data_IF_723723670209
#
_entry.id   IF_723723670209
#
_cell.length_a   1.000
_cell.length_b   1.000
_cell.length_c   1.000
_cell.angle_alpha   90.00
_cell.angle_beta   90.00
_cell.angle_gamma   90.00
#
_symmetry.space_group_name_H-M   'P 1'
#
loop_
_entity.id
_entity.type
_entity.pdbx_description
1 polymer ?
#
# COMPACT_ATOMS: atom_id res chain seq x y z
N UNK A 1 21.98 -2.20 12.86
CA UNK A 1 20.87 -3.30 13.00
C UNK A 1 19.93 -3.22 11.78
N UNK A 2 19.01 -1.92 11.61
CA UNK A 2 18.06 -1.94 10.97
C UNK A 2 18.49 -1.88 9.54
N UNK A 3 19.82 -1.25 9.25
CA UNK A 3 20.19 -1.14 7.58
C UNK A 3 20.13 -3.14 7.33
N UNK A 4 20.71 -3.73 8.12
CA UNK A 4 21.09 -5.21 7.65
C UNK A 4 19.73 -5.65 7.22
N UNK A 5 18.63 -5.36 8.65
CA UNK A 5 17.27 -5.76 8.09
C UNK A 5 16.44 -5.25 7.06
N UNK A 6 17.10 -4.21 6.99
CA UNK A 6 16.37 -3.75 5.04
C UNK A 6 16.96 -4.17 4.01
N UNK A 7 18.42 -4.76 4.20
CA UNK A 7 18.78 -5.51 3.10
C UNK A 7 18.54 -6.52 3.16
N UNK A 8 17.98 -7.04 4.00
CA UNK A 8 17.80 -9.04 4.10
C UNK A 8 16.53 -9.04 3.52
N UNK A 9 15.72 -8.03 3.55
CA UNK A 9 14.18 -7.86 3.19
C UNK A 9 14.37 -7.72 1.54
N UNK A 10 15.14 -7.03 0.92
CA UNK A 10 15.12 -6.95 -0.64
C UNK A 10 15.63 -8.80 -1.25
N UNK A 11 16.48 -8.89 -0.63
CA UNK A 11 16.92 -10.27 -0.95
C UNK A 11 16.07 -11.31 -0.87
N UNK A 12 14.98 -11.55 0.20
CA UNK A 12 13.85 -12.29 1.00
C UNK A 12 12.33 -11.70 -0.33
N UNK A 13 12.09 -10.32 -0.68
CA UNK A 13 11.12 -10.54 -2.20
C UNK A 13 11.51 -10.38 -3.02
N UNK A 14 13.15 -9.50 -3.39
CA UNK A 14 13.34 -9.88 -5.37
C UNK A 14 14.30 -10.90 -5.41
N UNK A 15 13.83 -11.81 -6.29
CA UNK A 15 14.59 -12.18 -6.67
C UNK A 15 15.44 -12.48 -7.40
N UNK A 16 15.28 -10.82 -8.37
CA UNK A 16 16.78 -10.50 -9.04
C UNK A 16 17.57 -9.96 -7.83
N UNK A 17 17.85 -9.74 -7.18
CA UNK A 17 18.74 -9.81 -5.98
C UNK A 17 19.99 -10.11 -6.24
N UNK A 18 20.86 -10.09 -6.81
CA UNK A 18 22.58 -11.39 -6.40
C UNK A 18 23.42 -10.86 -5.76
N UNK A 19 24.17 -9.47 -5.63
CA UNK A 19 24.58 -9.41 -4.27
C UNK A 19 24.66 -8.24 -3.69
N UNK A 20 25.10 -8.29 -2.10
CA UNK A 20 25.06 -7.02 -1.43
C UNK A 20 25.20 -5.76 -1.97
N UNK A 21 26.58 -5.36 -2.54
CA UNK A 21 26.88 -4.56 -3.39
C UNK A 21 25.68 -3.75 -4.10
N UNK A 22 25.41 -4.20 -5.19
CA UNK A 22 24.39 -4.23 -5.84
C UNK A 22 23.09 -3.64 -5.32
N UNK A 23 22.80 -4.62 -4.01
CA UNK A 23 21.69 -3.65 -3.14
C UNK A 23 21.45 -2.56 -2.69
N UNK A 24 22.77 -2.01 -2.28
CA UNK A 24 23.14 -1.16 -1.39
C UNK A 24 23.38 0.12 -2.63
N UNK A 25 23.94 -0.28 -3.86
CA UNK A 25 24.24 0.64 -4.82
C UNK A 25 22.80 1.29 -6.29
N UNK A 26 21.80 0.19 -5.88
CA UNK A 26 20.99 0.18 -6.90
C UNK A 26 20.02 0.32 -6.73
N UNK A 27 19.15 0.19 -5.38
CA UNK A 27 17.70 -0.37 -4.83
C UNK A 27 17.29 1.60 -4.20
N UNK A 28 16.70 1.76 -5.34
CA UNK A 28 16.01 3.39 -4.98
C UNK A 28 14.97 3.21 -4.02
N UNK A 29 14.77 2.12 -3.26
CA UNK A 29 13.35 2.04 -2.50
C UNK A 29 14.34 1.98 -1.28
N UNK A 30 15.76 1.30 -1.14
CA UNK A 30 16.30 1.49 -0.14
C UNK A 30 16.92 3.19 0.64
N UNK A 31 17.70 3.70 -0.69
CA UNK A 31 18.15 5.07 -0.56
C UNK A 31 16.76 5.74 -0.22
N UNK A 32 15.74 6.15 -0.56
CA UNK A 32 14.94 6.69 -0.30
C UNK A 32 14.37 6.58 1.29
N UNK A 33 14.42 5.20 1.85
CA UNK A 33 14.20 4.93 3.27
C UNK A 33 15.44 5.13 4.52
N UNK A 34 16.64 4.98 3.68
CA UNK A 34 17.59 5.57 4.35
C UNK A 34 17.50 7.24 4.40
N UNK A 35 17.60 7.64 3.30
CA UNK A 35 17.60 9.31 3.82
C UNK A 35 16.08 9.60 4.39
N UNK A 36 15.07 9.25 4.11
CA UNK A 36 13.77 9.44 5.05
C UNK A 36 14.44 9.73 6.50
N UNK A 37 14.79 8.58 6.94
CA UNK A 37 15.41 7.98 8.21
C UNK A 37 16.48 9.28 9.16
N UNK A 38 17.01 9.99 8.06
CA UNK A 38 17.78 11.12 8.09
C UNK A 38 17.07 12.37 8.39
N UNK A 39 16.20 12.70 7.37
CA UNK A 39 15.06 13.62 7.36
C UNK A 39 13.90 13.62 8.39
N UNK A 40 13.40 12.24 8.93
CA UNK A 40 13.23 12.61 9.99
C UNK A 40 13.22 12.48 11.28
N UNK A 41 14.53 12.03 11.51
CA UNK A 41 15.47 13.11 12.77
C UNK A 41 15.56 14.55 12.57
N UNK A 42 15.76 14.82 11.53
CA UNK A 42 15.36 16.38 11.54
C UNK A 42 14.35 17.31 11.53
N UNK A 43 13.44 16.41 10.61
CA UNK A 43 12.16 16.92 11.29
C UNK A 43 11.55 16.99 13.02
N UNK A 44 12.03 16.22 13.76
CA UNK A 44 11.58 15.52 15.20
C UNK A 44 12.05 16.49 15.81
N UNK A 45 13.55 17.12 15.98
CA UNK A 45 14.08 17.98 16.34
C UNK A 45 13.94 19.59 15.98
N UNK A 46 12.31 19.62 14.88
CA UNK A 46 12.20 21.09 14.71
C UNK A 46 12.39 21.73 13.58
N UNK A 47 14.05 20.98 13.01
CA UNK A 47 14.30 21.41 11.51
C UNK A 47 13.50 21.19 10.18
N UNK A 48 12.57 21.69 10.00
CA UNK A 48 11.54 21.57 9.08
C UNK A 48 12.37 21.85 7.80
N UNK A 49 12.80 22.83 7.23
CA UNK A 49 13.10 23.51 5.93
C UNK A 49 14.33 22.21 5.57
N UNK A 50 15.03 21.73 6.62
CA UNK A 50 16.65 21.00 6.32
C UNK A 50 16.05 19.39 6.06
N UNK A 51 14.95 19.01 7.05
CA UNK A 51 14.58 18.10 6.61
C UNK A 51 13.65 18.20 5.31
N UNK A 52 13.05 18.82 4.91
CA UNK A 52 12.38 19.26 3.55
C UNK A 52 13.30 19.29 2.30
N UNK A 53 14.28 19.54 2.94
CA UNK A 53 15.53 19.57 1.67
C UNK A 53 16.29 18.38 1.23
N UNK A 54 16.47 17.35 2.23
CA UNK A 54 16.94 16.06 2.27
C UNK A 54 15.90 15.27 1.50
N UNK A 55 14.74 15.34 1.91
CA UNK A 55 13.37 14.34 1.79
C UNK A 55 13.04 14.69 -0.15
N UNK A 56 13.14 16.29 -0.60
CA UNK A 56 13.10 16.32 -1.95
C UNK A 56 14.59 16.49 -2.76
N UNK A 57 16.01 16.07 -2.23
CA UNK A 57 16.57 15.64 -2.79
C UNK A 57 16.81 14.26 -2.87
N UNK A 58 16.29 13.74 -2.12
CA UNK A 58 15.75 11.60 -2.04
C UNK A 58 15.16 11.50 -3.01
N UNK A 59 13.79 12.23 -3.28
CA UNK A 59 12.82 12.49 -4.39
C UNK A 59 13.58 12.41 -5.54
N UNK A 60 14.70 13.45 -6.24
CA UNK A 60 15.28 13.97 -7.27
C UNK A 60 16.33 12.51 -7.57
N UNK A 61 16.31 11.65 -6.67
CA UNK A 61 17.30 10.86 -7.04
C UNK A 61 16.44 9.56 -7.11
N UNK A 62 15.27 9.36 -6.81
CA UNK A 62 15.31 8.04 -6.34
C UNK A 62 13.51 8.01 -7.00
N UNK A 63 13.01 8.96 -7.77
CA UNK A 63 11.59 9.34 -7.75
C UNK A 63 10.69 9.08 -6.85
N UNK A 64 11.18 8.99 -5.30
CA UNK A 64 9.92 8.20 -4.24
C UNK A 64 10.02 9.42 -3.02
N UNK A 65 8.94 9.81 -3.13
CA UNK A 65 8.16 10.63 -1.94
C UNK A 65 7.69 10.66 -0.80
N UNK A 66 8.82 10.96 0.34
CA UNK A 66 8.63 10.28 1.75
C UNK A 66 8.36 11.33 2.36
N UNK A 67 7.88 11.77 3.11
CA UNK A 67 7.18 12.97 3.94
C UNK A 67 8.33 12.50 5.44
N UNK A 68 9.35 14.01 5.79
CA UNK A 68 9.29 13.69 6.84
C UNK A 68 9.24 13.76 8.04
N UNK A 69 7.64 13.83 7.85
CA UNK A 69 6.77 13.30 9.22
C UNK A 69 6.48 12.03 9.17
N UNK A 70 6.40 11.88 8.33
CA UNK A 70 6.08 10.12 8.18
C UNK A 70 6.32 9.06 8.98
N UNK A 71 5.70 8.17 9.53
CA UNK A 71 6.67 7.05 10.97
C UNK A 71 6.12 5.92 9.77
N UNK A 72 7.55 5.34 9.78
CA UNK A 72 8.03 4.24 9.23
C UNK A 72 8.52 3.17 9.97
N UNK A 73 8.35 1.86 10.28
CA UNK A 73 8.48 0.80 10.81
C UNK A 73 9.72 0.29 10.27
N UNK A 74 10.30 -1.12 10.54
CA UNK A 74 11.35 -2.01 9.88
C UNK A 74 11.11 -2.58 8.48
N UNK A 75 12.06 -2.72 8.13
CA UNK A 75 11.55 -3.70 6.52
C UNK A 75 10.45 -3.29 5.60
N UNK A 76 10.68 -1.82 5.65
CA UNK A 76 9.79 -1.25 4.56
C UNK A 76 10.48 -1.56 3.03
N UNK A 77 9.88 -2.32 2.41
CA UNK A 77 10.34 -2.57 0.95
C UNK A 77 9.54 -2.31 -0.10
N UNK A 78 9.99 -1.11 -1.00
CA UNK A 78 9.80 -0.20 -2.26
C UNK A 78 10.17 -0.38 -2.99
N UNK A 79 9.80 -1.54 -4.14
CA UNK A 79 10.14 -1.96 -5.32
C UNK A 79 9.54 -1.27 -6.40
N UNK A 80 10.65 -1.09 -7.26
CA UNK A 80 10.82 -0.25 -8.44
C UNK A 80 10.72 1.18 -8.01
N UNK A 81 9.77 1.88 -7.16
CA UNK A 81 9.46 3.15 -6.32
C UNK A 81 9.06 4.13 -7.33
N UNK A 82 9.13 4.34 -8.54
CA UNK A 82 8.93 5.56 -9.30
C UNK A 82 7.87 6.21 -9.03
N UNK A 83 7.52 7.22 -8.67
CA UNK A 83 6.08 7.53 -8.13
C UNK A 83 5.21 7.36 -6.97
N UNK A 84 6.35 6.67 -6.27
CA UNK A 84 5.59 6.72 -4.68
C UNK A 84 5.47 7.92 -4.03
N UNK A 85 4.48 8.06 -3.23
CA UNK A 85 4.26 9.25 -2.22
C UNK A 85 3.62 8.78 -1.09
N UNK A 86 4.66 9.07 0.02
CA UNK A 86 4.24 8.69 1.23
C UNK A 86 4.08 10.16 2.14
N UNK A 87 2.38 10.42 2.23
CA UNK A 87 2.48 11.62 2.84
C UNK A 87 2.57 12.17 4.66
N UNK A 88 2.72 12.69 5.23
CA UNK A 88 2.78 13.87 6.37
C UNK A 88 2.73 12.96 7.76
N UNK A 89 1.77 12.46 7.93
CA UNK A 89 0.82 11.90 9.25
C UNK A 89 0.75 10.42 9.01
N UNK A 90 0.93 10.03 7.77
CA UNK A 90 1.87 8.62 7.32
C UNK A 90 1.68 7.45 8.30
N UNK A 91 1.42 6.64 8.98
CA UNK A 91 2.31 5.54 9.33
C UNK A 91 2.27 4.23 8.85
N UNK A 92 3.58 3.60 8.54
CA UNK A 92 3.39 2.43 8.26
C UNK A 92 4.45 0.82 9.26
N UNK A 93 3.56 0.01 9.69
CA UNK A 93 4.14 -0.86 10.11
C UNK A 93 5.76 -1.61 9.48
N UNK A 94 5.80 -2.93 10.43
CA UNK A 94 6.39 -3.73 9.41
C UNK A 94 6.23 -4.56 8.74
N UNK A 95 7.49 -4.78 7.90
CA UNK A 95 7.52 -5.99 6.43
C UNK A 95 6.64 -5.52 5.93
N UNK A 96 6.01 -4.20 5.78
CA UNK A 96 5.71 -3.54 4.58
C UNK A 96 6.19 -3.47 2.57
N UNK A 97 5.40 -4.14 1.88
CA UNK A 97 5.66 -4.05 0.43
C UNK A 97 5.18 -3.28 -0.27
N UNK A 98 5.60 -2.42 -1.12
CA UNK A 98 5.16 -0.87 -1.60
C UNK A 98 5.47 -1.16 -3.44
N UNK A 99 4.79 -0.79 -4.26
CA UNK A 99 5.03 -0.93 -5.77
C UNK A 99 5.11 0.23 -6.03
N UNK A 100 5.70 0.89 -7.44
CA UNK A 100 5.91 1.82 -8.32
C UNK A 100 4.58 2.93 -8.01
N UNK A 101 4.28 3.77 -7.93
CA UNK A 101 3.03 4.76 -8.03
C UNK A 101 2.08 4.60 -7.07
N UNK A 102 2.34 3.88 -6.11
CA UNK A 102 1.64 3.89 -4.95
C UNK A 102 1.39 5.16 -4.22
N UNK A 103 0.62 5.96 -3.71
CA UNK A 103 -0.01 7.24 -2.91
C UNK A 103 -0.58 6.47 -1.46
N UNK A 104 0.01 6.69 -0.66
CA UNK A 104 -0.72 7.26 0.89
C UNK A 104 -0.82 8.72 0.97
N UNK A 105 -2.53 9.06 0.43
CA UNK A 105 -2.35 10.08 0.92
C UNK A 105 -3.63 10.73 1.54
N UNK A 106 -3.50 12.17 1.63
CA UNK A 106 -4.48 12.88 2.56
C UNK A 106 -6.18 13.07 1.79
N UNK A 107 -7.29 13.33 2.39
CA UNK A 107 -8.72 13.72 1.78
C UNK A 107 -9.03 15.15 2.55
N UNK A 108 -8.86 16.24 1.59
CA UNK A 108 -8.84 17.29 2.08
C UNK A 108 -7.83 18.39 3.07
N UNK A 109 -8.31 19.59 3.11
CA UNK A 109 -7.35 20.33 3.75
C UNK A 109 -7.10 20.77 5.05
N UNK A 110 -7.61 19.71 6.07
CA UNK A 110 -7.34 19.08 7.82
C UNK A 110 -6.04 19.27 8.31
N UNK A 111 -5.65 20.17 9.21
CA UNK A 111 -3.97 20.38 9.51
C UNK A 111 -4.64 19.12 10.49
N UNK A 112 -3.66 18.13 11.10
CA UNK A 112 -3.73 17.07 11.86
C UNK A 112 -3.10 15.49 10.88
N UNK A 113 -4.07 14.16 11.62
CA UNK A 113 -3.79 13.05 10.97
C UNK A 113 -4.69 13.40 9.94
N UNK A 114 -4.52 13.05 8.41
CA UNK A 114 -5.04 12.98 7.54
C UNK A 114 -4.37 12.06 6.41
N UNK A 115 -3.42 11.23 6.56
CA UNK A 115 -3.18 10.28 5.45
C UNK A 115 -3.42 8.68 6.59
N UNK A 116 -2.92 7.60 5.77
CA UNK A 116 -3.37 6.23 6.08
C UNK A 116 -2.77 6.24 6.91
N UNK A 117 -3.13 5.11 8.10
CA UNK A 117 -2.43 4.07 8.90
C UNK A 117 -2.13 2.79 8.35
N UNK A 118 -1.20 2.05 8.30
CA UNK A 118 -0.47 0.57 7.51
C UNK A 118 -0.35 -0.38 8.41
N UNK A 119 -0.70 -1.10 8.62
CA UNK A 119 -0.15 -2.31 9.89
C UNK A 119 0.67 -2.94 9.32
N UNK A 120 1.29 -3.99 10.02
CA UNK A 120 2.33 -4.76 9.49
C UNK A 120 1.62 -5.98 8.39
N UNK A 121 2.83 -7.02 7.96
CA UNK A 121 2.98 -7.61 6.90
C UNK A 121 1.60 -6.88 5.45
N UNK A 122 1.59 -5.33 4.93
CA UNK A 122 0.53 -5.05 4.08
C UNK A 122 1.21 -5.33 2.98
N UNK A 123 0.64 -5.18 1.69
CA UNK A 123 1.65 -5.46 0.15
C UNK A 123 0.14 -4.70 -0.07
N UNK A 124 1.02 -3.82 -0.87
CA UNK A 124 0.44 -2.48 -1.71
C UNK A 124 0.82 -2.48 -3.25
N UNK A 125 0.25 -3.35 -4.09
CA UNK A 125 -0.02 -3.34 -5.55
C UNK A 125 0.43 -2.08 -5.85
N UNK A 126 1.56 -2.14 -7.41
CA UNK A 126 1.56 -1.10 -8.48
C UNK A 126 0.12 -0.42 -8.63
N UNK A 127 0.33 1.36 -8.79
CA UNK A 127 -0.54 1.85 -8.65
C UNK A 127 -1.26 2.47 -7.73
N UNK A 128 -1.64 1.59 -6.64
CA UNK A 128 -2.37 1.85 -5.77
C UNK A 128 -2.29 3.12 -5.25
N UNK A 129 -3.90 3.58 -5.03
CA UNK A 129 -4.50 5.06 -3.80
C UNK A 129 -5.15 4.60 -2.48
N UNK A 130 -4.41 4.94 -1.68
CA UNK A 130 -4.82 4.58 -0.29
C UNK A 130 -4.79 6.34 0.20
N UNK A 131 -6.44 6.52 0.42
CA UNK A 131 -6.50 8.00 0.77
C UNK A 131 -7.11 8.47 1.61
N UNK A 132 -7.21 9.08 2.51
CA UNK A 132 -7.46 9.61 4.13
C UNK A 132 -7.21 9.57 4.92
N UNK A 133 -7.59 9.60 5.80
CA UNK A 133 -7.72 9.28 7.56
C UNK A 133 -8.15 8.03 7.60
N UNK A 134 -7.78 6.74 7.05
CA UNK A 134 -7.97 5.27 7.31
C UNK A 134 -7.17 4.27 7.76
N UNK A 135 -7.27 3.46 7.82
CA UNK A 135 -6.48 2.09 8.61
C UNK A 135 -6.42 1.29 7.81
N UNK A 136 -5.71 0.27 7.65
CA UNK A 136 -5.21 -1.08 6.51
C UNK A 136 -4.66 -1.65 7.84
N UNK A 137 -5.52 -2.78 8.35
CA UNK A 137 -4.90 -3.50 9.39
C UNK A 137 -4.23 -4.55 8.57
N UNK A 138 -3.08 -4.97 9.70
CA UNK A 138 -2.17 -6.18 9.41
C UNK A 138 -2.52 -7.26 8.59
N UNK A 139 -1.78 -7.61 7.61
CA UNK A 139 -1.98 -8.82 6.83
C UNK A 139 -2.50 -8.69 5.94
N UNK A 140 -2.92 -7.76 5.27
CA UNK A 140 -3.81 -7.23 4.19
C UNK A 140 -3.48 -7.30 2.51
N UNK A 141 -3.45 -7.38 1.88
CA UNK A 141 -3.69 -7.50 0.52
C UNK A 141 -4.04 -6.47 -0.67
N UNK A 142 -3.48 -5.45 -0.77
CA UNK A 142 -4.56 -4.29 -1.77
C UNK A 142 -3.41 -4.43 -3.62
N UNK A 143 -4.63 -4.97 -4.47
CA UNK A 143 -4.68 -5.32 -5.76
C UNK A 143 -4.37 -4.33 -6.31
N UNK A 144 -3.40 -3.90 -7.65
CA UNK A 144 -3.27 -3.19 -8.19
C UNK A 144 -3.93 -1.94 -9.02
N UNK A 145 -3.55 -0.50 -9.29
CA UNK A 145 -4.66 0.29 -9.57
C UNK A 145 -5.99 0.46 -8.43
N UNK A 146 -5.56 -0.23 -7.53
CA UNK A 146 -7.13 0.01 -6.20
C UNK A 146 -7.10 1.19 -5.72
N UNK A 147 -8.33 1.70 -5.56
CA UNK A 147 -8.33 3.09 -4.71
C UNK A 147 -9.33 2.94 -3.34
N UNK A 148 -8.55 2.92 -2.13
CA UNK A 148 -9.06 2.55 -1.07
C UNK A 148 -9.46 3.91 -0.06
N UNK A 149 -10.63 3.89 0.11
CA UNK A 149 -11.23 5.39 0.93
C UNK A 149 -11.80 4.97 2.47
N UNK A 150 -11.95 3.94 2.86
CA UNK A 150 -12.29 3.18 3.70
C UNK A 150 -10.98 2.09 4.15
N UNK A 151 -11.65 1.70 5.96
CA UNK A 151 -10.29 1.04 6.22
C UNK A 151 -10.87 -0.45 6.46
N UNK A 152 -9.67 -1.06 6.41
CA UNK A 152 -9.46 -2.44 5.66
C UNK A 152 -9.57 -3.37 6.86
N UNK A 153 -10.09 -4.20 6.98
CA UNK A 153 -9.54 -5.20 8.38
C UNK A 153 -8.34 -6.12 8.24
N UNK A 154 -8.35 -6.98 9.13
CA UNK A 154 -7.14 -8.19 8.89
C UNK A 154 -7.02 -8.99 8.17
N UNK A 155 -6.25 -9.53 7.42
CA UNK A 155 -6.32 -10.87 6.63
C UNK A 155 -7.50 -10.46 5.42
N UNK A 156 -7.47 -9.46 4.62
CA UNK A 156 -8.48 -9.16 3.45
C UNK A 156 -7.46 -8.75 2.39
N UNK A 157 -8.41 -9.08 1.16
CA UNK A 157 -7.34 -8.45 -0.35
C UNK A 157 -8.65 -7.52 -0.44
N UNK A 158 -8.02 -6.00 -1.11
CA UNK A 158 -8.85 -5.41 -1.43
C UNK A 158 -8.72 -5.28 -2.75
N UNK A 159 -9.53 -5.09 -3.95
CA UNK A 159 -9.78 -4.46 -5.46
C UNK A 159 -10.47 -3.63 -5.94
N UNK A 160 -9.99 -2.78 -6.80
CA UNK A 160 -11.07 -2.44 -8.10
C UNK A 160 -10.88 -0.37 -7.51
N UNK A 161 -12.04 0.06 -7.86
CA UNK A 161 -12.25 1.69 -8.20
C UNK A 161 -13.78 1.73 -8.00
N UNK A 162 -14.23 2.07 -6.80
CA UNK A 162 -13.75 2.21 -5.43
C UNK A 162 -13.39 0.44 -5.38
N UNK A 163 -12.57 0.50 -4.11
CA UNK A 163 -11.71 -0.52 -3.50
C UNK A 163 -12.57 -1.23 -3.12
N UNK A 164 -13.03 -2.38 -2.83
CA UNK A 164 -14.22 -3.67 -2.65
C UNK A 164 -13.12 -4.93 -2.05
N UNK A 165 -13.44 -5.40 -1.06
CA UNK A 165 -12.96 -6.83 -0.29
C UNK A 165 -13.65 -8.11 -1.10
N UNK A 166 -12.65 -8.35 -1.78
CA UNK A 166 -12.77 -9.66 -2.63
C UNK A 166 -12.38 -10.85 -1.93
N UNK A 167 -11.43 -11.23 -0.68
CA UNK A 167 -11.38 -11.94 -0.19
C UNK A 167 -11.05 -11.75 1.92
N UNK A 168 -11.84 -12.18 2.67
CA UNK A 168 -11.64 -12.22 3.75
C UNK A 168 -11.12 -14.08 3.94
N UNK A 169 -9.89 -14.04 4.59
CA UNK A 169 -9.51 -15.25 5.49
C UNK A 169 -8.70 -15.28 6.72
N UNK A 170 -9.33 -16.26 7.92
CA UNK A 170 -8.62 -15.73 9.01
C UNK A 170 -7.46 -16.39 9.29
N UNK A 171 -6.71 -16.86 7.78
CA UNK A 171 -5.39 -17.66 7.76
C UNK A 171 -4.42 -16.68 7.27
N UNK A 172 -3.12 -16.78 7.78
CA UNK A 172 -1.93 -15.72 7.32
C UNK A 172 -2.06 -16.10 5.89
N UNK A 173 -2.07 -15.03 5.05
CA UNK A 173 -1.73 -14.55 3.68
C UNK A 173 -0.16 -15.13 3.66
N UNK A 174 -0.44 -16.13 2.64
CA UNK A 174 1.65 -16.43 2.16
C UNK A 174 2.14 -15.00 1.65
N UNK A 175 3.16 -15.13 1.74
CA UNK A 175 4.75 -14.13 1.19
C UNK A 175 4.22 -13.94 0.07
N UNK A 176 3.22 -14.64 -1.19
CA UNK A 176 3.73 -14.95 -2.72
C UNK A 176 1.88 -13.94 -2.69
N UNK A 177 1.95 -13.01 -3.45
CA UNK A 177 0.44 -12.25 -4.14
C UNK A 177 0.32 -12.95 -5.15
N UNK A 178 -0.60 -13.51 -5.70
CA UNK A 178 -0.81 -13.69 -6.79
C UNK A 178 -1.51 -12.59 -7.95
N UNK A 179 -0.94 -12.01 -8.36
CA UNK A 179 -1.61 -10.37 -9.26
C UNK A 179 -2.30 -11.41 -10.96
N UNK A 180 -2.19 -12.15 -10.65
CA UNK A 180 -3.11 -12.82 -12.52
C UNK A 180 -4.45 -13.18 -11.71
N UNK A 181 -4.43 -13.94 -10.29
CA UNK A 181 -5.78 -14.35 -10.63
C UNK A 181 -7.15 -13.46 -9.08
N UNK A 182 -6.58 -12.59 -9.34
CA UNK A 182 -7.26 -11.05 -8.64
C UNK A 182 -8.59 -11.35 -9.27
N UNK A 183 -9.92 -11.81 -8.22
CA UNK A 183 -11.18 -11.62 -8.31
C UNK A 183 -11.27 -10.11 -9.11
N UNK A 184 -12.54 -10.05 -10.04
CA UNK A 184 -12.90 -8.60 -10.59
C UNK A 184 -14.68 -8.00 -9.72
N UNK A 185 -14.62 -7.12 -9.02
CA UNK A 185 -15.83 -7.70 -8.37
C UNK A 185 -16.77 -6.91 -9.03
N UNK A 186 -16.50 -6.18 -10.57
CA UNK A 186 -17.54 -5.36 -11.17
C UNK A 186 -18.21 -6.78 -12.19
N UNK A 187 -16.98 -7.84 -12.49
CA UNK A 187 -17.10 -8.68 -13.07
C UNK A 187 -17.91 -10.15 -12.81
N UNK A 188 -17.60 -10.10 -11.14
CA UNK A 188 -18.96 -10.91 -10.20
C UNK A 188 -19.97 -10.47 -10.01
N UNK A 189 -20.31 -9.09 -9.58
CA UNK A 189 -21.65 -8.36 -9.75
C UNK A 189 -22.70 -8.43 -10.69
N UNK A 190 -21.74 -8.37 -12.38
CA UNK A 190 -22.45 -8.82 -13.54
C UNK A 190 -22.64 -10.08 -13.83
N UNK A 191 -22.16 -11.36 -13.44
CA UNK A 191 -22.58 -12.75 -13.32
C UNK A 191 -24.02 -12.91 -12.41
N UNK A 192 -23.73 -12.38 -11.53
CA UNK A 192 -24.67 -12.34 -9.96
C UNK A 192 -26.09 -11.99 -10.88
N UNK A 193 -25.81 -10.77 -11.50
CA UNK A 193 -27.02 -9.97 -12.23
C UNK A 193 -27.90 -11.17 -13.41
N UNK A 194 -26.63 -11.54 -14.20
CA UNK A 194 -27.06 -12.10 -14.92
C UNK A 194 -27.94 -13.36 -14.73
N UNK A 195 -27.30 -13.87 -13.70
CA UNK A 195 -27.59 -14.98 -13.36
C UNK A 195 -29.61 -15.13 -12.38
N UNK A 196 -29.29 -13.81 -12.00
CA UNK A 196 -30.78 -13.37 -10.98
C UNK A 196 -31.93 -13.21 -12.45
N UNK A 197 -31.02 -12.37 -13.29
CA UNK A 197 -32.15 -12.30 -15.15
C UNK A 197 -32.30 -13.08 -15.52
N UNK A 198 -31.59 -14.67 -15.75
CA UNK A 198 -31.83 -15.62 -16.05
C UNK A 198 -33.34 -16.84 -14.72
N UNK A 199 -32.91 -16.43 -13.44
CA UNK A 199 -34.16 -16.91 -12.74
C UNK A 199 -35.16 -16.47 -12.93
N UNK A 200 -35.09 -14.91 -13.04
CA UNK A 200 -36.43 -14.52 -13.55
C UNK A 200 -37.36 -14.40 -14.75
N UNK A 201 -36.60 -14.55 -15.58
CA UNK A 201 -36.92 -15.11 -17.04
C UNK A 201 -37.68 -16.51 -16.73
N UNK A 202 -37.03 -17.59 -16.26
CA UNK A 202 -37.55 -18.82 -16.19
C UNK A 202 -38.74 -18.88 -15.46
N UNK A 203 -39.23 -18.22 -14.50
CA UNK A 203 -40.64 -18.25 -13.14
C UNK A 203 -39.88 -18.20 -12.20
N UNK A 204 -38.62 -18.46 -11.61
CA UNK A 204 -37.90 -18.77 -10.49
C UNK A 204 -37.93 -17.93 -9.66
N UNK A 205 -38.21 -16.79 -9.35
CA UNK A 205 -38.79 -15.43 -8.56
C UNK A 205 -39.87 -15.57 -8.42
N UNK A 206 -40.50 -15.89 -7.49
CA UNK A 206 -41.80 -15.60 -6.68
C UNK A 206 -40.90 -14.06 -6.27
N UNK A 207 -42.26 -13.04 -6.46
CA UNK A 207 -42.49 -11.76 -5.97
C UNK A 207 -42.37 -11.74 -4.49
N UNK A 208 -41.59 -11.52 -3.67
CA UNK A 208 -41.37 -11.39 -2.49
C UNK A 208 -41.78 -9.67 -1.85
N UNK A 209 -42.09 -9.17 -2.79
CA UNK A 209 -42.41 -7.24 -2.46
C UNK A 209 -43.54 -6.94 -2.56
N UNK A 210 -44.51 -7.62 -2.05
CA UNK A 210 -46.35 -7.29 -2.10
C UNK A 210 -46.07 -7.05 -0.56
N UNK A 211 -46.14 -4.82 0.13
CA UNK A 211 -46.30 -4.44 0.97
C UNK A 211 -45.68 -3.49 0.98
#
# INVERSE_FOLDING_TARGET
>A
KRMRDDIKMVFEQDPAARSTLEVITTYAGLHAVWSHLIAHKLYKNRRYVAARMISQLSRFFTGIEIHPGAKIGKRLFIDHGMGVVIGETCTIGDNVTIYQGVTLGGTGKEKGKRHPDIGDNVLIAAGSKILGNIKIESNVNIGANSVVLQSVPSYTTVVGIPGHIVKQEGRRIGKTFDHRNLPDPLYEQIKHLERQLEKAKNGEIQDDYII
#
